data_IF_441081891724
#
_entry.id   IF_441081891724
#
_cell.length_a   1.000
_cell.length_b   1.000
_cell.length_c   1.000
_cell.angle_alpha   90.00
_cell.angle_beta   90.00
_cell.angle_gamma   90.00
#
_symmetry.space_group_name_H-M   'P 1'
#
loop_
_entity.id
_entity.type
_entity.pdbx_description
1 polymer ?
#
# COMPACT_ATOMS: atom_id res chain seq x y z
N UNK A 1 1.93 -9.18 -16.67
CA UNK A 1 2.24 -10.17 -16.21
C UNK A 1 1.65 -10.62 -14.53
N UNK A 2 2.65 -9.24 -13.86
CA UNK A 2 2.33 -10.01 -12.42
C UNK A 2 1.03 -9.59 -11.66
N UNK A 3 0.06 -8.69 -12.05
CA UNK A 3 -0.97 -7.90 -11.71
C UNK A 3 -2.15 -9.64 -12.30
N UNK A 4 -1.60 -9.59 -13.47
CA UNK A 4 -2.74 -11.61 -13.53
C UNK A 4 -2.48 -12.71 -12.93
N UNK A 5 -1.52 -12.89 -12.26
CA UNK A 5 -0.76 -13.72 -11.58
C UNK A 5 -1.08 -13.65 -10.18
N UNK A 6 -1.53 -12.69 -9.32
CA UNK A 6 -2.03 -12.12 -8.22
C UNK A 6 -3.68 -12.10 -8.25
N UNK A 7 -4.38 -12.33 -8.92
CA UNK A 7 -5.50 -12.25 -9.45
C UNK A 7 -6.37 -13.28 -8.77
N UNK A 8 -5.97 -14.70 -8.76
CA UNK A 8 -6.52 -15.99 -8.46
C UNK A 8 -6.36 -15.77 -6.34
N UNK A 9 -5.39 -15.28 -6.06
CA UNK A 9 -4.45 -15.53 -4.92
C UNK A 9 -5.71 -14.39 -4.14
N UNK A 10 -6.41 -13.29 -4.70
CA UNK A 10 -7.09 -12.29 -4.17
C UNK A 10 -7.85 -13.08 -3.03
N UNK A 11 -8.70 -14.40 -3.56
CA UNK A 11 -10.08 -14.90 -3.01
C UNK A 11 -9.34 -16.28 -2.88
N UNK A 12 -8.14 -16.86 -2.48
CA UNK A 12 -7.51 -17.73 -1.41
C UNK A 12 -8.16 -17.80 -0.13
N UNK A 13 -8.77 -18.97 0.09
CA UNK A 13 -9.64 -19.49 1.57
C UNK A 13 -8.48 -18.85 2.88
N UNK A 14 -7.40 -18.79 2.45
CA UNK A 14 -5.87 -18.74 3.74
C UNK A 14 -5.85 -16.72 3.77
N UNK A 15 -6.09 -16.54 4.86
CA UNK A 15 -6.39 -14.87 5.00
C UNK A 15 -4.92 -14.42 4.72
N UNK A 16 -3.71 -14.85 5.21
CA UNK A 16 -2.38 -14.67 4.86
C UNK A 16 -2.24 -15.02 3.48
N UNK A 17 -2.51 -15.22 2.83
CA UNK A 17 -2.15 -14.77 0.99
C UNK A 17 -2.89 -13.76 0.72
N UNK A 18 -3.57 -13.84 1.23
CA UNK A 18 -4.42 -12.38 0.75
C UNK A 18 -4.10 -11.19 1.51
N UNK A 19 -4.05 -11.21 2.87
CA UNK A 19 -3.12 -10.22 3.28
C UNK A 19 -1.43 -9.99 2.57
N UNK A 20 -0.80 -10.94 2.04
CA UNK A 20 0.56 -10.52 1.28
C UNK A 20 0.31 -10.37 0.01
N UNK A 21 -1.00 -10.61 -0.96
CA UNK A 21 -1.54 -9.66 -1.73
C UNK A 21 -1.51 -8.76 -1.75
N UNK A 22 -1.96 -7.98 -1.08
CA UNK A 22 -2.57 -6.70 -0.60
C UNK A 22 -1.31 -5.97 -0.34
N UNK A 23 -0.69 -6.36 0.10
CA UNK A 23 0.92 -5.52 0.10
C UNK A 23 2.04 -5.66 -0.62
N UNK A 24 1.78 -6.78 -1.20
CA UNK A 24 3.13 -7.32 -2.49
C UNK A 24 2.54 -6.36 -3.61
N UNK A 25 1.01 -6.44 -4.15
CA UNK A 25 0.59 -5.26 -5.46
C UNK A 25 0.25 -4.14 -4.75
N UNK A 26 0.27 -3.37 -4.02
CA UNK A 26 0.56 -2.16 -3.75
C UNK A 26 2.25 -1.63 -3.80
N UNK A 27 3.18 -2.40 -3.63
CA UNK A 27 4.68 -2.48 -3.53
C UNK A 27 5.07 -2.15 -5.10
N UNK A 28 4.36 -3.22 -5.84
CA UNK A 28 4.97 -3.73 -7.30
C UNK A 28 3.82 -2.95 -8.22
N UNK A 29 3.36 -1.70 -7.78
CA UNK A 29 2.75 -1.11 -8.49
C UNK A 29 2.64 0.80 -8.45
N UNK A 30 3.29 0.50 -7.55
CA UNK A 30 3.57 2.51 -7.44
C UNK A 30 4.52 2.87 -7.82
N UNK A 31 4.03 3.99 -8.41
CA UNK A 31 4.72 4.48 -9.27
C UNK A 31 4.83 4.20 -11.14
N UNK A 32 3.51 3.33 -10.90
CA UNK A 32 3.28 2.43 -12.47
C UNK A 32 1.64 3.18 -12.98
N UNK A 33 1.53 2.73 -14.53
CA UNK A 33 0.22 2.97 -15.10
C UNK A 33 -0.55 1.84 -14.87
N UNK A 34 -0.52 1.15 -13.92
CA UNK A 34 -1.52 -0.01 -14.04
C UNK A 34 -2.34 -0.22 -12.44
N UNK A 35 -2.54 1.54 -12.24
CA UNK A 35 -3.20 1.59 -10.83
C UNK A 35 -4.37 1.04 -10.82
N UNK A 36 -5.64 1.49 -11.81
CA UNK A 36 -6.30 1.28 -12.06
C UNK A 36 -6.95 -0.53 -11.83
N UNK A 37 -6.30 -1.30 -12.36
CA UNK A 37 -6.72 -2.45 -12.12
C UNK A 37 -6.23 -2.89 -10.40
N UNK A 38 -5.07 -2.45 -10.22
CA UNK A 38 -4.70 -2.69 -8.69
C UNK A 38 -5.44 -2.14 -7.50
N UNK A 39 -5.85 -0.93 -7.98
CA UNK A 39 -6.86 -0.38 -7.10
C UNK A 39 -7.97 -1.01 -7.24
N UNK A 40 -8.54 -2.21 -7.96
CA UNK A 40 -9.72 -2.60 -8.12
C UNK A 40 -9.64 -3.71 -7.14
N UNK A 41 -8.56 -4.57 -7.06
CA UNK A 41 -8.36 -5.62 -6.68
C UNK A 41 -8.03 -5.12 -4.67
N UNK A 42 -7.36 -4.13 -4.79
CA UNK A 42 -7.13 -3.95 -3.37
C UNK A 42 -8.67 -3.29 -2.46
N UNK A 43 -9.40 -2.48 -3.19
CA UNK A 43 -10.76 -2.08 -3.08
C UNK A 43 -11.62 -3.37 -2.29
N UNK A 44 -11.29 -4.85 -3.44
CA UNK A 44 -11.81 -6.44 -2.98
C UNK A 44 -11.43 -6.85 -1.71
N UNK A 45 -10.61 -6.61 -1.69
CA UNK A 45 -9.32 -6.58 -0.33
C UNK A 45 -9.59 -6.20 1.03
N UNK A 46 -10.36 -4.71 0.68
CA UNK A 46 -10.51 -3.96 1.88
C UNK A 46 -11.72 -4.29 2.25
N UNK A 47 -12.69 -4.58 1.95
CA UNK A 47 -14.23 -5.11 2.20
C UNK A 47 -13.90 -6.60 3.33
N UNK A 48 -12.73 -7.18 3.12
CA UNK A 48 -12.34 -8.79 3.16
C UNK A 48 -13.02 -8.60 4.68
N UNK A 49 -13.79 -9.96 5.41
CA UNK A 49 -14.44 -10.23 6.78
C UNK A 49 -12.69 -9.88 8.22
N UNK A 50 -11.35 -10.08 7.69
CA UNK A 50 -10.37 -10.32 8.26
C UNK A 50 -9.71 -8.80 8.16
N UNK A 51 -9.62 -8.65 9.81
CA UNK A 51 -9.60 -6.93 10.11
C UNK A 51 -7.59 -6.75 9.22
N UNK A 52 -6.90 -7.75 9.38
CA UNK A 52 -5.37 -7.37 8.93
C UNK A 52 -5.28 -7.58 7.21
N UNK A 53 -6.30 -8.42 6.19
CA UNK A 53 -6.36 -8.36 5.29
C UNK A 53 -7.15 -6.99 4.63
N UNK A 54 -7.75 -5.87 5.34
CA UNK A 54 -8.03 -4.78 5.26
C UNK A 54 -7.45 -4.00 5.73
N UNK A 55 -6.18 -4.35 6.42
CA UNK A 55 -5.09 -3.30 6.95
C UNK A 55 -4.27 -3.68 6.04
N UNK A 56 -3.57 -4.37 5.30
CA UNK A 56 -2.70 -4.46 4.13
C UNK A 56 -3.40 -3.81 2.28
N UNK A 57 -4.62 -4.04 2.66
CA UNK A 57 -5.02 -3.24 1.39
C UNK A 57 -5.15 -1.82 1.37
N UNK A 58 -5.36 -1.41 2.81
CA UNK A 58 -5.22 0.40 2.68
C UNK A 58 -3.84 0.57 2.89
N UNK A 59 -2.87 0.18 3.05
CA UNK A 59 -1.50 0.41 2.87
C UNK A 59 -0.85 -0.01 1.37
N UNK A 60 -1.49 -1.14 1.05
CA UNK A 60 -1.82 -1.40 -0.58
C UNK A 60 -1.96 -0.05 -1.32
N UNK A 61 -3.01 0.40 -1.00
CA UNK A 61 -3.83 1.50 -1.85
C UNK A 61 -3.05 2.81 -1.25
N UNK A 62 -2.38 3.30 -0.55
CA UNK A 62 -1.55 4.37 -0.17
C UNK A 62 -0.35 4.30 -1.38
N UNK A 63 0.07 3.18 -1.54
CA UNK A 63 1.51 3.04 -2.27
C UNK A 63 1.15 3.13 -3.73
N UNK A 64 -0.07 2.36 -4.01
CA UNK A 64 -0.89 2.26 -5.70
C UNK A 64 -1.35 4.02 -5.88
N UNK A 65 -1.43 4.95 -5.09
CA UNK A 65 -2.15 6.23 -5.20
C UNK A 65 -0.57 7.16 -4.51
N UNK A 66 0.41 6.73 -4.36
CA UNK A 66 1.37 7.65 -3.70
C UNK A 66 1.97 8.51 -5.62
N UNK A 67 2.10 9.69 -5.74
CA UNK A 67 2.31 11.10 -6.71
C UNK A 67 1.49 11.32 -7.37
N UNK A 68 0.15 10.52 -7.06
CA UNK A 68 -0.91 10.71 -8.00
C UNK A 68 -1.74 12.00 -7.41
N UNK A 69 -2.31 12.93 -8.42
CA UNK A 69 -2.70 13.93 -8.27
C UNK A 69 -4.04 13.88 -8.18
N UNK A 70 -4.93 15.16 -7.62
CA UNK A 70 -6.52 15.18 -8.18
C UNK A 70 -6.89 14.88 -9.73
N UNK A 71 -6.10 15.09 -10.62
CA UNK A 71 -6.13 15.03 -11.81
C UNK A 71 -6.48 13.19 -12.28
N UNK A 72 -6.23 12.42 -11.28
CA UNK A 72 -6.48 11.00 -11.27
C UNK A 72 -8.16 10.96 -10.69
N UNK A 73 -8.92 10.38 -11.43
CA UNK A 73 -10.52 10.38 -10.90
C UNK A 73 -10.56 9.94 -9.78
N UNK A 74 -10.14 8.66 -9.80
CA UNK A 74 -10.05 7.69 -8.41
C UNK A 74 -9.63 8.42 -7.13
N UNK A 75 -8.36 9.23 -7.59
CA UNK A 75 -7.52 9.58 -5.84
C UNK A 75 -8.59 9.89 -5.00
N UNK A 76 -9.95 11.07 -5.31
CA UNK A 76 -10.00 11.32 -4.53
C UNK A 76 -11.10 10.52 -3.80
N UNK A 77 -11.83 9.40 -4.48
CA UNK A 77 -12.90 8.61 -3.71
C UNK A 77 -11.73 7.60 -3.23
N UNK A 78 -10.70 7.48 -3.33
CA UNK A 78 -9.65 6.46 -2.61
C UNK A 78 -9.11 7.19 -1.20
N UNK A 79 -9.02 8.52 -1.23
CA UNK A 79 -8.44 9.16 -0.28
C UNK A 79 -9.88 9.34 0.72
N UNK A 80 -11.12 9.85 0.45
CA UNK A 80 -12.33 9.72 0.84
C UNK A 80 -12.73 8.74 1.44
N UNK A 81 -12.70 7.28 1.23
CA UNK A 81 -12.62 6.33 1.80
C UNK A 81 -12.04 5.72 2.96
N UNK A 82 -10.41 5.98 2.68
CA UNK A 82 -9.71 5.83 3.75
C UNK A 82 -9.87 6.77 4.83
N UNK A 83 -10.40 8.21 4.98
CA UNK A 83 -10.65 9.07 5.68
C UNK A 83 -11.45 8.53 6.61
N UNK A 84 -12.68 7.93 5.92
CA UNK A 84 -14.11 7.64 6.42
C UNK A 84 -13.70 6.48 7.51
N UNK A 85 -13.13 5.34 7.21
CA UNK A 85 -12.06 3.94 7.95
C UNK A 85 -11.73 4.82 9.26
N UNK A 86 -11.10 5.74 9.63
CA UNK A 86 -10.35 6.50 10.06
C UNK A 86 -11.87 6.82 11.44
N UNK A 87 -12.89 7.56 10.95
CA UNK A 87 -13.61 7.84 11.38
C UNK A 87 -14.41 7.64 12.48
N UNK A 88 -14.93 6.06 11.56
CA UNK A 88 -15.74 5.20 11.67
C UNK A 88 -15.86 4.73 13.27
N UNK A 89 -16.58 4.98 13.94
CA UNK A 89 -16.58 4.31 15.50
C UNK A 89 -16.24 2.72 15.69
N UNK A 90 -16.95 1.99 15.18
CA UNK A 90 -17.45 0.55 14.77
C UNK A 90 -16.03 -0.14 13.69
N UNK A 91 -14.86 0.49 13.39
CA UNK A 91 -14.03 -0.17 12.46
C UNK A 91 -13.20 -0.45 13.37
N UNK A 92 -12.38 -1.70 13.07
CA UNK A 92 -11.17 -2.33 13.20
C UNK A 92 -9.95 -1.28 13.73
N UNK A 93 -9.12 -1.64 14.98
CA UNK A 93 -8.43 -0.37 15.32
C UNK A 93 -7.09 -0.93 14.27
N UNK A 94 -6.99 -1.95 14.21
CA UNK A 94 -5.92 -2.62 12.75
C UNK A 94 -5.83 -1.79 11.59
N UNK A 95 -7.07 -2.07 11.35
CA UNK A 95 -8.02 -1.31 10.11
C UNK A 95 -7.47 -0.04 9.79
N UNK A 96 -7.95 0.91 11.00
CA UNK A 96 -7.72 2.31 10.96
C UNK A 96 -6.08 2.81 11.05
N UNK A 97 -5.20 1.69 11.49
CA UNK A 97 -3.65 2.06 11.22
C UNK A 97 -3.04 1.47 10.00
N UNK A 98 -3.66 0.65 9.48
CA UNK A 98 -3.05 0.40 8.14
C UNK A 98 -3.65 1.87 7.16
N UNK A 99 -5.60 2.62 7.28
CA UNK A 99 -5.50 3.41 6.67
C UNK A 99 -4.66 4.62 7.29
N UNK A 100 -4.49 4.84 8.41
CA UNK A 100 -3.38 6.15 8.73
C UNK A 100 -2.53 5.93 8.13
N UNK A 101 -1.58 4.71 8.02
CA UNK A 101 0.03 4.46 7.08
C UNK A 101 -0.54 4.85 5.83
N UNK A 102 -1.46 4.47 5.35
CA UNK A 102 -1.92 4.30 3.67
C UNK A 102 -2.07 5.79 3.69
N UNK A 103 -2.81 6.48 4.15
CA UNK A 103 -2.81 8.17 3.89
C UNK A 103 -1.37 8.95 3.54
N UNK A 104 -0.95 8.26 4.95
CA UNK A 104 1.07 8.92 5.11
C UNK A 104 1.70 8.79 4.47
N UNK A 105 1.66 7.40 3.31
CA UNK A 105 2.39 7.32 2.47
C UNK A 105 1.80 7.70 0.65
N UNK A 106 0.55 7.44 1.22
CA UNK A 106 -0.44 8.66 -0.42
C UNK A 106 0.45 10.21 -0.33
N UNK A 107 0.26 10.22 0.83
CA UNK A 107 0.87 12.24 0.38
C UNK A 107 2.77 12.34 1.13
N UNK A 108 3.32 11.56 1.25
CA UNK A 108 4.58 11.18 1.91
C UNK A 108 5.09 12.66 1.41
N UNK A 109 5.84 13.08 2.30
CA UNK A 109 6.85 14.65 1.67
C UNK A 109 6.75 15.38 0.91
N UNK A 110 5.13 15.55 1.51
CA UNK A 110 3.96 16.86 0.94
C UNK A 110 3.76 16.18 -0.67
N UNK A 111 3.66 15.37 -1.34
CA UNK A 111 2.99 14.42 -2.21
C UNK A 111 4.56 14.84 -3.65
N UNK A 112 5.99 15.21 -2.93
CA UNK A 112 7.02 14.87 -3.46
C UNK A 112 7.75 13.82 -3.62
N UNK A 113 7.58 12.54 -2.95
CA UNK A 113 8.48 11.44 -2.88
C UNK A 113 7.60 10.06 -3.59
N UNK A 114 8.62 9.24 -4.45
CA UNK A 114 8.49 8.09 -4.69
C UNK A 114 8.97 7.15 -4.38
N UNK A 115 8.35 5.70 -4.10
CA UNK A 115 9.02 4.74 -3.87
C UNK A 115 9.64 4.19 -4.78
N UNK A 116 11.10 4.13 -4.35
CA UNK A 116 12.33 4.05 -5.62
C UNK A 116 13.62 2.82 -5.07
N UNK A 117 13.30 1.89 -5.81
CA UNK A 117 14.16 0.51 -5.05
C UNK A 117 15.56 0.23 -5.68
N UNK A 118 15.49 0.61 -7.51
CA UNK A 118 16.52 1.69 -8.02
C UNK A 118 16.77 1.96 -8.23
N UNK A 119 18.54 2.74 -8.63
CA UNK A 119 18.82 3.99 -8.78
C UNK A 119 18.47 4.32 -11.09
N UNK A 120 18.91 3.06 -11.69
CA UNK A 120 18.62 2.97 -12.49
C UNK A 120 18.07 1.65 -12.86
N UNK A 121 17.53 0.80 -14.31
CA UNK A 121 17.13 -0.58 -14.07
C UNK A 121 18.25 -1.74 -13.40
N UNK A 122 19.42 -1.25 -13.76
CA UNK A 122 20.71 -2.20 -13.43
C UNK A 122 21.16 -2.14 -11.78
N UNK A 123 21.11 -0.87 -10.81
CA UNK A 123 21.52 -0.90 -10.14
C UNK A 123 20.29 -0.55 -8.66
N UNK A 124 20.85 -1.58 -7.79
CA UNK A 124 19.65 -1.46 -6.85
C UNK A 124 20.25 -0.61 -5.73
N UNK A 125 18.95 0.18 -4.80
CA UNK A 125 19.70 0.81 -3.97
C UNK A 125 19.28 0.12 -2.52
N UNK A 126 20.60 -0.47 -2.48
CA UNK A 126 20.71 -1.40 -0.68
C UNK A 126 19.86 -0.74 0.21
N UNK A 127 19.90 0.52 0.82
CA UNK A 127 19.39 0.97 1.55
C UNK A 127 17.80 1.00 2.03
N UNK A 128 17.39 1.45 0.32
CA UNK A 128 15.83 1.21 0.14
C UNK A 128 15.27 -0.16 0.19
N UNK A 129 16.18 -0.67 -0.40
CA UNK A 129 15.78 -2.26 -0.22
C UNK A 129 15.68 -3.05 1.03
N UNK A 130 16.74 -2.64 1.95
CA UNK A 130 17.07 -3.40 3.29
C UNK A 130 15.45 -2.01 4.30
N UNK A 131 15.66 -1.30 4.12
CA UNK A 131 13.93 0.01 4.64
C UNK A 131 12.70 -0.72 4.06
N UNK A 132 12.51 -1.14 2.93
CA UNK A 132 11.13 -1.53 2.87
C UNK A 132 11.37 -3.18 3.14
N UNK A 133 12.41 -4.08 3.23
CA UNK A 133 11.89 -5.58 4.04
C UNK A 133 11.95 -5.16 4.98
N UNK A 134 12.59 -4.43 5.98
CA UNK A 134 12.19 -4.15 7.66
C UNK A 134 10.69 -3.32 7.54
N UNK A 135 10.52 -2.56 6.88
CA UNK A 135 8.87 -1.92 6.50
C UNK A 135 7.89 -3.58 6.97
N UNK A 136 8.22 -4.20 5.82
CA UNK A 136 6.87 -5.43 5.85
C UNK A 136 7.14 -6.40 6.71
N UNK A 137 8.10 -6.18 7.76
CA UNK A 137 7.86 -7.08 9.30
C UNK A 137 7.44 -6.09 10.18
N UNK A 138 6.29 -4.75 10.45
CA UNK A 138 5.68 -4.25 10.92
C UNK A 138 4.94 -4.97 11.81
N UNK A 139 4.63 -6.46 11.24
CA UNK A 139 3.71 -6.73 12.22
C UNK A 139 4.36 -7.15 13.60
N UNK A 140 6.12 -7.78 13.25
CA UNK A 140 5.99 -8.08 14.12
C UNK A 140 6.53 -7.26 15.31
N UNK A 141 7.21 -5.93 14.85
CA UNK A 141 7.32 -5.20 15.79
C UNK A 141 7.18 -3.40 14.91
N UNK A 142 5.82 -2.90 15.58
CA UNK A 142 5.51 -1.36 15.27
C UNK A 142 6.68 -0.66 14.41
N UNK A 143 7.60 -0.43 15.19
CA UNK A 143 8.65 0.58 14.68
C UNK A 143 9.38 0.33 13.18
N UNK A 144 9.14 -0.96 13.16
CA UNK A 144 9.67 -1.30 11.25
C UNK A 144 9.08 -0.26 10.65
N UNK A 145 7.89 0.06 10.81
CA UNK A 145 6.94 0.98 9.16
C UNK A 145 7.40 2.38 9.35
N UNK A 146 8.76 2.64 10.28
CA UNK A 146 8.81 3.91 9.97
C UNK A 146 10.47 3.57 9.15
N UNK A 147 10.80 2.46 9.35
CA UNK A 147 11.98 2.35 8.20
C UNK A 147 11.43 2.44 6.25
N UNK A 148 10.52 2.57 5.85
CA UNK A 148 9.74 3.15 4.99
C UNK A 148 10.40 4.45 4.20
N UNK A 149 10.81 5.26 5.58
CA UNK A 149 11.51 6.54 5.13
C UNK A 149 12.60 6.19 4.06
N UNK A 150 13.92 4.93 4.15
CA UNK A 150 14.61 4.89 3.35
C UNK A 150 14.27 4.46 1.92
N UNK A 151 13.48 3.73 1.88
CA UNK A 151 12.76 3.77 0.32
C UNK A 151 12.32 4.72 -0.20
N UNK A 152 11.86 5.66 0.58
CA UNK A 152 11.35 7.07 -0.44
C UNK A 152 12.75 7.86 -1.34
N UNK A 153 12.20 8.49 -2.01
CA UNK A 153 13.54 9.41 -2.86
C UNK A 153 12.03 10.58 -3.47
N UNK A 154 13.30 11.55 -3.54
CA UNK A 154 12.50 12.82 -3.99
C UNK A 154 12.68 12.44 -5.23
N UNK A 155 11.01 12.90 -5.68
CA UNK A 155 10.76 13.17 -7.31
C UNK A 155 11.17 14.50 -8.13
#
# INVERSE_FOLDING_TARGET
>A
MFIRSLFPLCDSFDPNIRAGVGLALGIAVSGSAFTESAARLLMHLQEDIIGYVRQTACIGLGFTYMLRGEDDYKYLEITEKLRKILVQKNAEKITKFGAQLGLGIMNAGGRNMSLRLFADQKTPRLSAIAGLSLFTQYWYWHAYSLFLAFALHPT
#
